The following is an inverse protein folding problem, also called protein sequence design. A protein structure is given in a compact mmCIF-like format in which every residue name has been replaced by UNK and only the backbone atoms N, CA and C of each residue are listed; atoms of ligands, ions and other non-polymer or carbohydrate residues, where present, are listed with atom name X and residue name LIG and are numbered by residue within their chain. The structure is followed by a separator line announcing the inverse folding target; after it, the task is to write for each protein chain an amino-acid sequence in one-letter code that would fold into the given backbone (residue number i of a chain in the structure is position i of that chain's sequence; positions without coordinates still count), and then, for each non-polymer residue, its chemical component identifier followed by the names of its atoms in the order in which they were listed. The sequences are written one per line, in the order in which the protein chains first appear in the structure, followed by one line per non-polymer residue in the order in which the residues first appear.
data_IF_371840564990
#
_entry.id   IF_371840564990
#
_cell.length_a   1.000
_cell.length_b   1.000
_cell.length_c   1.000
_cell.angle_alpha   90.00
_cell.angle_beta   90.00
_cell.angle_gamma   90.00
#
_symmetry.space_group_name_H-M   'P 1'
#
loop_
_entity.id
_entity.type
_entity.pdbx_description
1 polymer ?
#
# COMPACT_ATOMS: atom_id res chain seq x y z
N UNK A 1 -21.15 -32.30 28.62
CA UNK A 1 -20.73 -31.64 27.64
C UNK A 1 -20.39 -30.38 27.65
N UNK A 2 -18.94 -30.04 27.32
CA UNK A 2 -19.01 -28.60 27.22
C UNK A 2 -19.32 -28.05 25.85
N UNK A 3 -20.01 -27.21 25.61
CA UNK A 3 -20.86 -26.20 24.46
C UNK A 3 -19.45 -25.95 23.86
N UNK A 4 -19.47 -26.39 22.18
CA UNK A 4 -18.28 -25.57 21.34
C UNK A 4 -18.81 -24.14 21.52
N UNK A 5 -18.12 -22.91 21.76
CA UNK A 5 -18.49 -21.59 21.77
C UNK A 5 -18.08 -21.52 20.07
N UNK A 6 -18.93 -21.10 19.34
CA UNK A 6 -18.75 -20.54 18.06
C UNK A 6 -18.19 -19.26 17.68
N UNK A 7 -16.52 -19.14 17.70
CA UNK A 7 -16.07 -18.33 17.40
C UNK A 7 -17.22 -17.35 16.58
N UNK A 8 -16.72 -16.08 17.26
CA UNK A 8 -18.16 -14.87 16.13
C UNK A 8 -17.14 -14.88 14.76
N UNK A 9 -17.42 -15.25 13.48
CA UNK A 9 -17.24 -15.14 12.28
C UNK A 9 -17.33 -13.17 11.93
N UNK A 10 -15.65 -13.31 11.68
CA UNK A 10 -15.85 -11.85 11.60
C UNK A 10 -16.12 -10.95 10.31
N UNK A 11 -16.45 -10.42 10.37
CA UNK A 11 -17.41 -9.58 8.78
C UNK A 11 -15.97 -9.32 7.52
N UNK A 12 -16.79 -9.71 6.55
CA UNK A 12 -16.01 -9.18 4.95
C UNK A 12 -16.19 -7.71 5.23
N UNK A 13 -15.68 -7.29 4.81
CA UNK A 13 -15.81 -5.65 4.45
C UNK A 13 -15.78 -5.79 2.14
N UNK A 14 -16.54 -5.27 1.95
CA UNK A 14 -16.86 -4.78 0.26
C UNK A 14 -16.46 -2.86 0.59
N UNK A 15 -15.69 -2.39 0.11
CA UNK A 15 -15.30 -1.09 0.64
C UNK A 15 -16.30 0.01 -0.83
N UNK A 16 -16.59 0.66 -0.56
CA UNK A 16 -17.62 1.53 -1.26
C UNK A 16 -17.25 2.71 -1.12
N UNK A 17 -16.95 3.21 0.23
CA UNK A 17 -16.72 4.66 0.73
C UNK A 17 -15.51 4.69 1.65
N UNK A 18 -15.86 5.80 2.36
CA UNK A 18 -14.87 5.80 3.50
C UNK A 18 -14.87 4.64 4.56
N UNK A 19 -14.25 3.79 4.81
CA UNK A 19 -14.65 3.13 6.14
C UNK A 19 -13.21 3.00 7.04
N UNK A 20 -13.20 3.86 8.18
CA UNK A 20 -12.53 3.62 9.63
C UNK A 20 -12.47 1.99 10.30
N UNK A 21 -11.47 1.17 9.88
CA UNK A 21 -11.19 -0.24 10.79
C UNK A 21 -9.95 -0.04 11.66
N UNK A 22 -9.89 1.12 12.38
CA UNK A 22 -9.37 1.34 13.14
C UNK A 22 -9.77 0.70 14.42
N UNK A 23 -9.06 -0.23 15.04
CA UNK A 23 -9.57 -1.05 16.34
C UNK A 23 -10.73 -1.70 16.23
N UNK A 24 -10.89 -2.23 14.60
CA UNK A 24 -11.75 -3.00 14.62
C UNK A 24 -11.05 -4.49 13.87
N UNK A 25 -11.84 -5.80 14.09
CA UNK A 25 -11.50 -6.62 13.43
C UNK A 25 -12.70 -7.18 12.53
N UNK A 26 -12.11 -7.74 11.07
CA UNK A 26 -12.77 -7.95 9.67
C UNK A 26 -12.02 -9.28 9.47
N UNK A 27 -12.33 -10.22 8.71
CA UNK A 27 -11.68 -11.26 8.52
C UNK A 27 -11.28 -11.07 6.76
N UNK A 28 -12.13 -10.45 5.85
CA UNK A 28 -11.69 -10.37 4.22
C UNK A 28 -11.89 -8.76 4.55
N UNK A 29 -11.08 -8.41 3.23
CA UNK A 29 -11.32 -6.90 2.13
C UNK A 29 -11.73 -7.38 1.07
N UNK A 30 -12.96 -7.36 0.38
CA UNK A 30 -13.10 -7.60 -0.87
C UNK A 30 -13.01 -6.28 -1.48
N UNK A 31 -12.56 -6.60 -2.91
CA UNK A 31 -12.14 -5.12 -3.81
C UNK A 31 -12.80 -5.92 -5.16
N UNK A 32 -13.04 -5.05 -6.44
CA UNK A 32 -13.72 -5.39 -7.60
C UNK A 32 -12.31 -5.90 -8.26
N UNK A 33 -12.97 -7.13 -9.13
CA UNK A 33 -11.83 -8.30 -9.74
C UNK A 33 -10.92 -7.37 -11.10
N UNK A 34 -11.45 -6.29 -11.74
CA UNK A 34 -10.16 -5.48 -12.11
C UNK A 34 -10.10 -4.31 -11.28
N UNK A 35 -9.97 -4.46 -9.85
CA UNK A 35 -9.58 -2.94 -8.79
C UNK A 35 -8.13 -2.75 -9.07
N UNK A 36 -7.39 -1.78 -9.06
CA UNK A 36 -6.73 -0.77 -8.51
C UNK A 36 -6.23 -0.44 -7.14
N UNK A 37 -5.49 -1.16 -6.07
CA UNK A 37 -5.61 -0.96 -4.80
C UNK A 37 -4.17 -0.41 -4.31
N UNK A 38 -4.06 0.88 -3.69
CA UNK A 38 -2.93 1.00 -3.28
C UNK A 38 -3.21 1.07 -2.00
N UNK A 39 -1.46 1.01 -1.52
CA UNK A 39 -1.41 0.42 -0.13
C UNK A 39 -0.48 1.50 0.13
N UNK A 40 -0.87 2.25 1.38
CA UNK A 40 -0.52 3.58 1.49
C UNK A 40 -0.30 3.61 3.17
N UNK A 41 1.00 4.51 3.34
CA UNK A 41 1.31 4.45 4.70
C UNK A 41 2.27 5.37 4.86
N UNK A 42 2.98 5.73 5.76
CA UNK A 42 4.38 6.51 6.48
C UNK A 42 5.40 5.28 5.99
N UNK A 43 6.81 5.68 6.17
CA UNK A 43 8.03 4.69 6.35
C UNK A 43 7.91 3.99 7.34
N UNK A 44 7.86 2.95 7.45
CA UNK A 44 7.75 1.91 8.60
C UNK A 44 6.30 1.84 8.88
N UNK A 45 5.40 2.23 8.59
CA UNK A 45 4.44 1.77 8.89
C UNK A 45 3.64 0.03 8.88
N UNK A 46 4.36 -0.68 8.12
CA UNK A 46 4.26 -2.05 8.09
C UNK A 46 3.37 -2.37 6.56
N UNK A 47 3.88 -1.41 5.52
CA UNK A 47 2.74 -1.74 4.18
C UNK A 47 3.82 -2.95 3.41
N UNK A 48 4.95 -3.28 3.65
CA UNK A 48 5.73 -4.50 3.26
C UNK A 48 5.64 -5.37 3.75
N UNK A 49 5.16 -5.39 5.32
CA UNK A 49 4.05 -6.73 5.73
C UNK A 49 2.92 -6.61 5.25
N UNK A 50 1.83 -6.21 5.02
CA UNK A 50 1.05 -6.13 4.64
C UNK A 50 0.99 -6.95 3.36
N UNK A 51 1.59 -6.60 2.56
CA UNK A 51 2.13 -6.86 0.45
C UNK A 51 2.50 -8.18 0.94
N UNK A 52 3.25 -8.83 2.03
CA UNK A 52 3.82 -10.12 1.91
C UNK A 52 2.77 -10.95 2.55
N UNK A 53 1.76 -10.78 3.67
CA UNK A 53 1.31 -11.15 4.21
C UNK A 53 -0.58 -11.41 3.17
N UNK A 54 -0.85 -10.32 2.58
CA UNK A 54 -1.98 -10.91 1.36
C UNK A 54 -1.62 -11.25 0.10
N UNK A 55 -0.52 -11.06 0.09
CA UNK A 55 -0.57 -10.87 -1.75
C UNK A 55 1.37 -11.49 -1.96
N UNK A 56 1.77 -12.49 -0.85
CA UNK A 56 3.02 -13.38 -0.93
C UNK A 56 4.21 -12.37 -2.00
N UNK A 57 4.22 -11.04 -1.55
CA UNK A 57 4.95 -10.41 -2.36
C UNK A 57 6.51 -10.86 -2.11
N UNK A 58 7.43 -10.80 -2.65
CA UNK A 58 8.74 -11.75 -2.50
C UNK A 58 9.65 -9.93 -2.14
N UNK A 59 10.10 -9.35 -1.25
CA UNK A 59 10.95 -8.76 -1.18
C UNK A 59 12.04 -8.66 -1.77
N UNK A 60 12.92 -9.73 -2.32
CA UNK A 60 14.26 -9.76 -3.65
C UNK A 60 13.47 -9.75 -5.10
N UNK A 61 13.04 -9.49 -5.18
CA UNK A 61 11.82 -9.22 -6.50
C UNK A 61 12.47 -7.95 -7.14
N UNK A 62 13.13 -8.14 -8.24
CA UNK A 62 13.75 -7.01 -9.13
C UNK A 62 12.84 -6.87 -10.13
N UNK A 63 11.20 -7.11 -10.47
CA UNK A 63 10.35 -7.37 -11.70
C UNK A 63 8.95 -7.37 -10.34
N UNK A 64 7.90 -6.33 -11.17
CA UNK A 64 6.53 -6.77 -11.10
C UNK A 64 6.38 -8.30 -10.41
N UNK A 65 5.45 -8.75 -9.86
CA UNK A 65 5.54 -9.71 -9.44
C UNK A 65 3.58 -10.42 -9.47
N UNK A 66 3.67 -11.22 -9.54
CA UNK A 66 1.82 -11.71 -9.39
C UNK A 66 1.99 -12.79 -8.23
N UNK A 67 1.06 -12.50 -7.30
CA UNK A 67 0.70 -13.44 -6.23
C UNK A 67 -0.36 -14.63 -7.27
N UNK A 68 -0.10 -15.80 -5.42
CA UNK A 68 -1.10 -16.83 -6.20
C UNK A 68 -2.19 -16.85 -6.97
N UNK A 69 -2.74 -15.61 -5.97
CA UNK A 69 -4.10 -15.14 -6.81
C UNK A 69 -4.15 -14.31 -7.69
N UNK A 70 -3.21 -14.39 -8.81
CA UNK A 70 -3.58 -13.71 -9.94
C UNK A 70 -2.72 -12.26 -9.74
N UNK A 71 -2.98 -11.76 -8.27
CA UNK A 71 -2.95 -9.95 -8.21
C UNK A 71 -1.40 -9.68 -8.72
N UNK A 72 -1.21 -8.74 -9.46
CA UNK A 72 -0.02 -8.07 -10.02
C UNK A 72 0.63 -7.41 -9.00
N UNK A 73 1.66 -7.32 -8.47
CA UNK A 73 1.92 -6.52 -6.80
C UNK A 73 3.41 -5.89 -7.91
N UNK A 74 2.73 -4.55 -7.74
CA UNK A 74 4.07 -2.86 -7.46
C UNK A 74 4.56 -2.49 -6.52
N UNK A 75 5.83 -2.82 -6.19
CA UNK A 75 6.95 -2.11 -4.80
C UNK A 75 7.86 -1.53 -5.63
N UNK A 76 8.28 -0.38 -5.43
CA UNK A 76 9.40 0.34 -5.59
C UNK A 76 10.70 -0.52 -4.91
N UNK A 77 10.38 -1.03 -3.59
CA UNK A 77 11.43 -2.09 -3.58
C UNK A 77 12.37 -2.69 -4.42
N UNK A 78 11.66 -3.27 -5.94
CA UNK A 78 11.25 -4.02 -7.13
C UNK A 78 12.92 -3.19 -7.98
N UNK A 79 11.79 -2.01 -8.13
CA UNK A 79 12.65 -1.29 -9.03
C UNK A 79 13.91 -0.98 -8.25
N UNK A 80 14.22 -0.78 -7.00
CA UNK A 80 15.52 -0.12 -6.34
C UNK A 80 16.15 -1.64 -6.44
N UNK A 81 16.06 -2.84 -6.42
CA UNK A 81 16.63 -4.27 -6.12
C UNK A 81 17.11 -4.24 -7.57
N UNK A 82 16.20 -4.37 -8.70
CA UNK A 82 16.99 -3.99 -10.25
C UNK A 82 18.05 -2.90 -10.20
N UNK A 83 17.48 -2.12 -9.87
CA UNK A 83 18.85 -0.68 -10.03
C UNK A 83 19.83 -0.74 -9.53
N UNK A 84 19.88 -1.38 -7.66
CA UNK A 84 21.30 -1.66 -7.45
C UNK A 84 21.97 -2.99 -7.59
N UNK A 85 21.46 -3.59 -8.89
CA UNK A 85 22.35 -5.01 -9.17
C UNK A 85 23.73 -4.37 -10.08
N UNK A 86 22.70 -3.23 -10.99
CA UNK A 86 23.78 -2.43 -12.37
C UNK A 86 24.50 -0.93 -11.70
N UNK A 87 23.76 0.00 -10.46
CA UNK A 87 24.59 0.79 -9.95
C UNK A 87 25.03 0.55 -8.48
N UNK A 88 25.72 -0.21 -8.28
CA UNK A 88 25.67 -0.49 -7.14
C UNK A 88 27.16 0.33 -6.23
N UNK A 89 27.86 0.59 -7.28
CA UNK A 89 29.33 1.30 -7.12
C UNK A 89 28.72 2.99 -7.20
N UNK A 90 27.93 3.33 -7.25
CA UNK A 90 26.90 4.68 -7.16
C UNK A 90 26.41 4.92 -5.55
N UNK A 91 26.37 6.02 -5.07
CA UNK A 91 25.51 6.43 -3.88
C UNK A 91 24.02 6.01 -4.29
N UNK A 92 22.91 5.84 -3.46
CA UNK A 92 21.67 5.56 -3.47
C UNK A 92 21.14 6.72 -4.23
N UNK A 93 21.89 8.38 -3.11
CA UNK A 93 21.07 9.21 -3.85
C UNK A 93 21.14 9.51 -5.27
N UNK A 94 21.64 9.73 -5.62
CA UNK A 94 22.06 9.82 -7.36
C UNK A 94 21.40 8.85 -8.33
N UNK A 95 21.12 7.86 -8.10
CA UNK A 95 20.26 7.12 -8.74
C UNK A 95 18.56 6.72 -8.63
N UNK A 96 18.53 7.48 -6.95
CA UNK A 96 16.89 7.33 -6.79
C UNK A 96 15.83 7.56 -7.45
N UNK A 97 16.26 8.85 -8.42
CA UNK A 97 14.91 9.28 -9.42
C UNK A 97 14.98 8.10 -10.52
N UNK A 98 15.94 7.91 -10.46
CA UNK A 98 16.15 6.49 -12.23
C UNK A 98 15.13 5.35 -10.99
N UNK A 99 15.05 4.99 -9.79
CA UNK A 99 14.32 4.23 -9.42
C UNK A 99 12.61 4.85 -9.45
N UNK A 100 12.39 5.97 -8.97
CA UNK A 100 11.41 6.53 -8.80
C UNK A 100 10.58 6.63 -10.33
N UNK A 101 11.28 6.98 -11.58
CA UNK A 101 10.91 6.86 -12.50
C UNK A 101 10.77 5.50 -13.18
N UNK A 102 11.24 4.18 -12.82
CA UNK A 102 10.98 3.56 -13.44
C UNK A 102 9.74 2.60 -12.70
N UNK A 103 9.45 3.16 -11.12
CA UNK A 103 8.60 2.25 -10.29
C UNK A 103 6.67 3.13 -11.12
N UNK A 104 7.44 4.57 -11.47
CA UNK A 104 5.94 5.21 -12.22
C UNK A 104 5.96 4.36 -13.55
N UNK A 105 6.67 3.91 -14.10
CA UNK A 105 6.73 3.64 -15.47
C UNK A 105 5.74 2.31 -15.02
N UNK A 106 6.09 1.43 -15.19
CA UNK A 106 5.70 0.33 -14.47
C UNK A 106 4.14 0.62 -14.11
N UNK A 107 3.92 0.93 -12.89
CA UNK A 107 2.65 1.12 -12.70
C UNK A 107 1.81 1.69 -13.45
N UNK A 108 2.27 2.82 -14.25
CA UNK A 108 1.51 2.96 -15.45
C UNK A 108 1.16 2.42 -16.56
N UNK A 109 2.35 1.29 -17.09
CA UNK A 109 1.95 0.63 -18.05
C UNK A 109 1.28 -0.24 -17.41
N UNK A 110 1.17 -0.86 -16.24
CA UNK A 110 0.48 -2.37 -15.19
C UNK A 110 -1.07 -1.65 -15.84
N UNK A 111 -1.38 -0.76 -15.42
CA UNK A 111 -3.13 0.11 -15.14
C UNK A 111 -3.26 0.37 -16.63
N UNK A 112 -2.81 0.19 -17.60
CA UNK A 112 -3.03 0.45 -18.97
C UNK A 112 -3.25 -0.85 -19.66
N UNK A 113 -1.95 -2.04 -19.25
CA UNK A 113 -2.11 -3.25 -20.06
C UNK A 113 -2.57 -4.65 -19.47
N UNK A 114 -2.85 -4.35 -18.10
CA UNK A 114 -3.19 -5.66 -17.13
C UNK A 114 -4.91 -6.03 -16.99
N UNK A 115 -5.27 -6.92 -17.39
CA UNK A 115 -6.98 -6.94 -17.36
C UNK A 115 -6.83 -7.13 -15.97
N UNK A 116 -6.43 -8.15 -15.08
CA UNK A 116 -6.64 -8.25 -13.58
C UNK A 116 -6.47 -7.24 -12.66
N UNK A 117 -6.37 -7.58 -11.18
CA UNK A 117 -6.46 -7.08 -10.10
C UNK A 117 -4.67 -6.54 -9.90
N UNK A 118 -4.77 -5.10 -9.43
CA UNK A 118 -3.34 -4.18 -8.98
C UNK A 118 -3.35 -3.94 -8.25
N UNK A 119 -2.07 -3.93 -7.23
CA UNK A 119 -1.75 -3.86 -6.06
C UNK A 119 -0.50 -2.81 -5.65
N UNK A 120 -0.38 -1.76 -5.73
CA UNK A 120 0.30 -0.61 -5.90
C UNK A 120 0.95 -0.17 -4.43
N UNK A 121 2.68 -0.57 -3.63
CA UNK A 121 2.72 0.11 -2.96
C UNK A 121 3.36 0.96 -2.89
N UNK A 122 2.89 2.32 -2.33
CA UNK A 122 3.15 3.71 -2.21
C UNK A 122 3.46 4.67 -1.16
N UNK A 123 4.19 5.42 -0.14
CA UNK A 123 3.87 6.45 0.59
C UNK A 123 2.65 7.05 0.46
N UNK A 124 1.99 7.35 -0.76
CA UNK A 124 0.87 7.69 -1.21
C UNK A 124 0.85 9.42 -0.36
N UNK A 125 1.98 10.04 0.14
CA UNK A 125 2.17 11.06 1.16
C UNK A 125 2.13 12.44 0.17
N UNK A 126 2.56 12.29 -1.18
CA UNK A 126 2.13 13.82 -2.11
C UNK A 126 1.50 13.31 -2.66
N UNK A 127 0.01 14.37 -3.08
CA UNK A 127 -0.34 14.66 -3.29
C UNK A 127 -0.78 14.57 -5.18
N UNK A 128 0.85 15.33 -5.70
CA UNK A 128 0.99 14.90 -7.06
C UNK A 128 0.87 13.68 -7.59
N UNK A 129 1.70 12.77 -6.87
CA UNK A 129 1.63 11.46 -7.13
C UNK A 129 0.35 10.70 -7.48
N UNK A 130 -0.27 10.93 -5.88
CA UNK A 130 -2.09 10.51 -6.12
C UNK A 130 -2.83 10.92 -7.52
N UNK A 131 -2.87 11.92 -7.98
CA UNK A 131 -3.81 12.85 -8.51
C UNK A 131 -2.75 11.67 -10.44
N UNK A 132 -1.77 11.70 -10.14
CA UNK A 132 -0.95 11.11 -11.55
C UNK A 132 -1.64 9.44 -11.93
N UNK A 133 -1.45 8.55 -10.42
CA UNK A 133 -2.01 7.36 -10.40
C UNK A 133 -3.18 7.24 -10.99
N UNK A 134 -4.17 8.23 -10.11
CA UNK A 134 -5.70 8.56 -10.29
C UNK A 134 -5.58 8.52 -12.22
N UNK A 135 -5.26 9.43 -12.72
CA UNK A 135 -5.00 9.85 -14.15
C UNK A 135 -4.91 8.68 -15.32
N UNK A 136 -4.12 7.96 -14.60
CA UNK A 136 -3.86 6.67 -15.29
C UNK A 136 -4.78 5.21 -15.36
N UNK A 137 -5.64 5.62 -14.00
CA UNK A 137 -6.41 4.53 -13.66
C UNK A 137 -7.83 4.94 -13.79
N UNK A 138 -7.59 5.96 -14.92
CA UNK A 138 -9.34 5.93 -14.95
C UNK A 138 -10.17 5.18 -15.51
N UNK A 139 -9.58 3.93 -15.98
CA UNK A 139 -10.98 2.97 -16.49
C UNK A 139 -10.97 1.96 -15.52
N UNK A 140 -10.33 2.32 -14.65
CA UNK A 140 -10.48 1.11 -13.30
C UNK A 140 -10.75 1.88 -11.99
N UNK A 141 -11.83 0.94 -10.90
CA UNK A 141 -11.89 1.35 -9.94
C UNK A 141 -10.74 1.31 -9.19
N UNK A 142 -10.03 2.94 -8.35
CA UNK A 142 -9.19 2.90 -7.81
C UNK A 142 -8.99 2.97 -6.44
N UNK A 143 -8.67 2.15 -5.48
CA UNK A 143 -9.08 2.06 -3.81
C UNK A 143 -8.30 2.15 -3.62
N UNK A 144 -7.66 2.63 -2.44
CA UNK A 144 -6.80 3.19 -1.01
C UNK A 144 -6.91 2.48 -0.09
N UNK A 145 -6.16 1.54 0.95
CA UNK A 145 -5.77 1.36 1.86
C UNK A 145 -4.32 1.62 2.55
N UNK A 146 -5.16 2.59 3.65
CA UNK A 146 -4.26 3.39 4.17
C UNK A 146 -4.21 2.70 5.88
N UNK A 147 -2.74 2.34 5.91
CA UNK A 147 -1.79 2.14 7.14
C UNK A 147 -1.64 2.91 7.79
N UNK A 148 -2.62 3.31 8.93
CA UNK A 148 -2.13 4.83 9.55
C UNK A 148 -1.99 4.05 10.88
N UNK A 149 -0.37 4.33 11.30
CA UNK A 149 0.58 4.37 12.30
C UNK A 149 1.28 5.53 12.84
N UNK A 150 0.83 5.76 14.33
CA UNK A 150 2.26 6.30 14.80
C UNK A 150 3.03 6.97 14.30
N UNK A 151 3.45 8.09 14.11
CA UNK A 151 4.80 8.19 13.83
C UNK A 151 6.23 7.73 14.68
N UNK A 152 6.18 7.75 16.21
CA UNK A 152 6.90 7.03 16.60
C UNK A 152 6.99 5.51 16.46
N UNK A 153 5.46 4.60 16.51
CA UNK A 153 5.76 3.91 15.86
C UNK A 153 6.61 3.35 14.93
N UNK A 154 6.07 3.97 13.58
CA UNK A 154 6.76 3.99 12.40
C UNK A 154 8.36 3.74 12.32
N UNK A 155 8.20 4.93 13.39
CA UNK A 155 10.28 5.30 13.55
C UNK A 155 11.07 4.00 14.14
N UNK A 156 10.15 3.40 15.11
CA UNK A 156 10.14 2.28 15.89
C UNK A 156 10.81 1.26 14.57
N UNK A 157 9.70 1.05 14.11
CA UNK A 157 9.49 -0.36 12.40
C UNK A 157 10.68 0.50 11.79
N UNK A 158 11.10 1.13 11.08
CA UNK A 158 12.55 1.37 10.20
C UNK A 158 13.89 0.95 11.10
N UNK A 159 13.93 1.00 12.37
CA UNK A 159 15.04 0.93 12.98
C UNK A 159 15.11 -0.50 12.69
N UNK A 160 14.28 -1.33 13.15
CA UNK A 160 14.22 -3.13 13.44
C UNK A 160 14.66 -3.59 11.83
N UNK A 161 14.37 -3.07 10.93
CA UNK A 161 14.62 -3.44 9.65
C UNK A 161 16.37 -2.50 8.97
N UNK A 162 16.95 -1.57 9.74
CA UNK A 162 18.12 -1.74 9.33
C UNK A 162 18.16 -0.43 8.43
N UNK A 163 16.27 0.22 8.45
CA UNK A 163 16.50 1.20 7.24
C UNK A 163 16.76 2.31 7.76
N UNK A 164 17.48 3.22 7.66
CA UNK A 164 17.69 4.73 8.15
C UNK A 164 17.23 5.90 7.29
N UNK A 165 15.77 6.32 7.50
CA UNK A 165 15.32 7.51 6.35
C UNK A 165 15.91 8.63 6.90
N UNK A 166 16.46 9.36 6.36
CA UNK A 166 17.02 10.82 7.13
C UNK A 166 15.93 11.33 7.86
N UNK A 167 15.98 11.88 9.02
CA UNK A 167 15.39 12.23 9.65
C UNK A 167 14.52 13.32 8.58
N UNK A 168 14.67 14.13 8.24
CA UNK A 168 13.74 15.70 7.25
C UNK A 168 13.03 15.21 6.62
N UNK A 169 13.37 13.95 5.29
CA UNK A 169 12.73 13.39 5.15
C UNK A 169 11.28 12.57 5.26
N UNK A 170 12.03 11.82 6.89
CA UNK A 170 10.79 11.19 7.66
C UNK A 170 9.92 12.20 7.64
N UNK A 171 10.20 13.43 8.57
CA UNK A 171 9.20 14.59 8.87
C UNK A 171 8.46 15.22 7.70
N UNK A 172 9.26 15.07 6.35
CA UNK A 172 8.01 15.34 5.09
C UNK A 172 6.87 14.43 4.81
N UNK A 173 7.37 12.97 4.60
CA UNK A 173 6.50 11.84 5.12
C UNK A 173 5.56 11.83 5.99
N UNK A 174 5.59 12.27 7.35
CA UNK A 174 5.11 12.71 8.16
C UNK A 174 3.94 13.56 8.04
N UNK A 175 4.07 14.86 7.59
CA UNK A 175 3.40 15.81 7.28
C UNK A 175 2.64 16.00 5.95
N UNK A 176 3.17 15.18 5.20
CA UNK A 176 2.09 14.71 3.86
C UNK A 176 0.93 13.68 4.26
N UNK A 177 1.37 12.76 5.30
CA UNK A 177 0.50 11.61 5.77
C UNK A 177 -0.35 12.46 6.74
N UNK A 178 -0.18 13.27 7.57
CA UNK A 178 -1.22 13.93 8.56
C UNK A 178 -1.98 14.90 7.40
N UNK A 179 -2.11 15.63 6.29
CA UNK A 179 -2.63 16.44 5.46
C UNK A 179 -3.34 15.10 4.47
N UNK A 180 -2.96 13.77 4.36
CA UNK A 180 -3.64 13.10 3.88
C UNK A 180 -5.17 12.42 4.68
N UNK A 181 -4.52 12.26 5.53
CA UNK A 181 -5.71 12.36 6.99
C UNK A 181 -6.90 13.11 6.81
N UNK A 182 -6.09 13.88 7.19
CA UNK A 182 -7.21 15.82 7.00
C UNK A 182 -8.22 15.27 6.16
N UNK A 183 -7.61 15.66 5.21
CA UNK A 183 -8.18 15.14 4.02
C UNK A 183 -9.16 14.35 3.60
N UNK A 184 -8.93 12.92 3.73
CA UNK A 184 -10.11 11.84 3.97
C UNK A 184 -11.16 11.65 4.22
N UNK A 185 -10.82 12.21 6.06
CA UNK A 185 -12.09 12.47 6.91
C UNK A 185 -13.00 13.63 6.56
N UNK A 186 -12.45 14.68 5.29
CA UNK A 186 -13.56 15.56 4.83
C UNK A 186 -13.60 15.26 3.37
N UNK A 187 -13.86 13.76 3.21
CA UNK A 187 -14.10 13.65 2.04
C UNK A 187 -13.13 14.63 0.72
N UNK A 188 -12.48 15.04 0.45
CA UNK A 188 -11.35 15.48 -0.25
C UNK A 188 -10.55 15.04 -0.82
N UNK A 189 -10.16 14.18 -0.18
CA UNK A 189 -8.81 13.25 -0.54
C UNK A 189 -9.37 11.77 -1.64
N UNK A 190 -11.08 11.62 -1.53
CA UNK A 190 -11.87 10.49 -2.11
C UNK A 190 -11.42 10.59 -3.90
N UNK A 191 -11.27 12.37 -4.20
CA UNK A 191 -11.37 12.22 -5.64
C UNK A 191 -10.13 11.67 -6.29
N UNK A 192 -10.44 10.84 -7.37
CA UNK A 192 -9.90 9.42 -8.05
C UNK A 192 -9.94 8.29 -7.36
N UNK A 193 -11.04 8.10 -6.29
CA UNK A 193 -10.68 6.98 -6.03
C UNK A 193 -12.00 6.36 -5.25
N UNK A 194 -12.70 5.31 -6.06
CA UNK A 194 -13.87 4.81 -5.43
C UNK A 194 -14.44 4.45 -3.92
N UNK A 195 -13.21 4.15 -3.28
CA UNK A 195 -13.26 3.43 -1.62
C UNK A 195 -11.91 4.42 -1.01
N UNK A 196 -11.79 4.43 0.07
CA UNK A 196 -10.48 4.70 1.37
C UNK A 196 -10.92 3.87 2.28
N UNK A 197 -9.97 2.70 3.00
CA UNK A 197 -9.97 2.25 4.25
C UNK A 197 -9.43 2.30 4.76
N UNK A 198 -8.91 2.95 5.86
CA UNK A 198 -8.24 3.25 7.39
C UNK A 198 -7.60 1.95 7.98
N UNK A 199 -7.06 1.24 8.24
CA UNK A 199 -6.62 0.02 8.76
C UNK A 199 -4.96 0.89 10.23
N UNK A 200 -5.29 0.17 11.09
CA UNK A 200 -4.02 0.29 11.72
C UNK A 200 -3.56 -1.24 12.28
N UNK A 201 -2.31 -1.13 12.77
CA UNK A 201 -1.83 -2.47 12.68
C UNK A 201 -2.78 -3.84 13.19
N UNK A 202 -3.31 -3.49 14.69
CA UNK A 202 -4.18 -3.87 14.88
C UNK A 202 -5.35 -5.12 13.89
N UNK A 203 -5.70 -3.67 13.40
CA UNK A 203 -6.51 -4.43 12.11
C UNK A 203 -6.33 -4.87 11.27
N UNK A 204 -4.62 -4.48 10.56
CA UNK A 204 -4.10 -5.36 9.89
C UNK A 204 -3.78 -7.38 10.19
N UNK A 205 -3.27 -6.79 11.42
CA UNK A 205 -2.56 -8.66 12.01
C UNK A 205 -4.43 -9.17 12.42
N UNK A 206 -5.98 -9.13 12.47
CA UNK A 206 -6.96 -9.90 12.80
C UNK A 206 -7.58 -9.78 11.05
N UNK A 207 -6.85 -9.47 10.29
CA UNK A 207 -7.51 -9.06 8.75
C UNK A 207 -6.81 -10.34 8.33
N UNK A 208 -7.40 -11.42 7.92
CA UNK A 208 -7.12 -12.73 6.94
C UNK A 208 -6.74 -12.60 5.82
N UNK A 209 -7.16 -11.74 4.51
CA UNK A 209 -7.22 -11.85 3.42
C UNK A 209 -7.51 -10.55 2.96
N UNK A 210 -7.00 -10.01 1.67
CA UNK A 210 -8.02 -9.15 1.07
C UNK A 210 -7.41 -9.50 -0.35
N UNK A 211 -8.83 -10.04 -1.17
CA UNK A 211 -9.07 -9.81 -1.97
C UNK A 211 -9.76 -9.84 -3.16
N UNK A 212 -10.28 -10.27 -4.54
CA UNK A 212 -10.57 -9.70 -5.53
C UNK A 212 -11.77 -10.53 -6.65
N UNK A 213 -12.80 -9.82 -6.40
CA UNK A 213 -13.72 -10.95 -6.99
C UNK A 213 -15.34 -9.75 -8.05
#
# INVERSE_FOLDING_TARGET
MPGHATEPRLPILVPDALHDLRGRAFAEIRYPAAAALIIAGVPGAGKSTALRKFFDADAAATAPSRSPAGVLVLDSMQARNRWRRKLWWLPYLLWRPVVHAAHFLAIRTALREVDGPIVIHDCATFRWARTMIAGWAAQRELHLLLLDVPAPVAKAGQHSRGRRINHMAFRLHVRGWRRLMSAVTTERAARGSRSVVIVDRAAVDHLRCVTFA
#
